data_IF_968049830779
#
_entry.id   IF_968049830779
#
_cell.length_a   1.000
_cell.length_b   1.000
_cell.length_c   1.000
_cell.angle_alpha   90.00
_cell.angle_beta   90.00
_cell.angle_gamma   90.00
#
_symmetry.space_group_name_H-M   'P 1'
#
loop_
_entity.id
_entity.type
_entity.pdbx_description
1 polymer ?
#
# COMPACT_ATOMS: atom_id res chain seq x y z
N UNK A 1 -13.96 -5.34 -59.44
CA UNK A 1 -15.25 -5.43 -59.39
C UNK A 1 -15.15 -6.80 -58.33
N UNK A 2 -15.37 -6.44 -57.05
CA UNK A 2 -15.59 -6.92 -55.92
C UNK A 2 -16.90 -7.98 -55.76
N UNK A 3 -17.08 -9.16 -55.72
CA UNK A 3 -17.47 -9.87 -55.76
C UNK A 3 -19.09 -10.02 -54.81
N UNK A 4 -20.18 -10.27 -55.03
CA UNK A 4 -21.37 -10.37 -53.99
C UNK A 4 -20.84 -10.76 -52.77
N UNK A 5 -20.14 -11.83 -52.63
CA UNK A 5 -19.40 -12.87 -51.66
C UNK A 5 -18.35 -11.60 -50.77
N UNK A 6 -17.39 -11.10 -51.72
CA UNK A 6 -16.62 -10.43 -50.74
C UNK A 6 -17.43 -9.27 -49.82
N UNK A 7 -18.60 -8.42 -50.57
CA UNK A 7 -19.39 -7.38 -49.93
C UNK A 7 -20.19 -8.34 -48.87
N UNK A 8 -20.51 -9.50 -49.28
CA UNK A 8 -21.04 -10.19 -47.44
C UNK A 8 -20.15 -10.59 -46.46
N UNK A 9 -18.96 -11.03 -46.91
CA UNK A 9 -17.74 -11.39 -46.16
C UNK A 9 -17.23 -10.19 -45.42
N UNK A 10 -17.68 -8.87 -46.11
CA UNK A 10 -16.49 -7.53 -45.50
C UNK A 10 -17.60 -7.36 -44.12
N UNK A 11 -18.77 -7.69 -44.89
CA UNK A 11 -20.08 -6.66 -43.55
C UNK A 11 -20.36 -7.53 -42.55
N UNK A 12 -19.94 -8.88 -42.57
CA UNK A 12 -19.93 -9.53 -41.54
C UNK A 12 -18.92 -9.54 -41.20
N UNK A 13 -17.82 -9.22 -41.13
CA UNK A 13 -16.60 -8.99 -40.58
C UNK A 13 -16.45 -7.89 -39.73
N UNK A 14 -17.16 -6.68 -40.50
CA UNK A 14 -17.16 -5.46 -39.62
C UNK A 14 -18.22 -5.27 -38.42
N UNK A 15 -19.51 -6.35 -39.13
CA UNK A 15 -20.18 -6.93 -37.37
C UNK A 15 -19.75 -7.05 -36.27
N UNK A 16 -19.10 -8.04 -36.64
CA UNK A 16 -18.37 -9.03 -35.60
C UNK A 16 -17.05 -8.05 -34.70
N UNK A 17 -16.47 -7.41 -35.82
CA UNK A 17 -15.68 -6.34 -35.02
C UNK A 17 -16.81 -5.15 -33.78
N UNK A 18 -17.68 -4.40 -34.55
CA UNK A 18 -18.54 -4.13 -33.69
C UNK A 18 -19.25 -4.30 -32.96
N UNK A 19 -19.57 -6.01 -32.92
CA UNK A 19 -19.92 -6.11 -31.57
C UNK A 19 -18.91 -6.40 -30.49
N UNK A 20 -17.71 -6.96 -30.76
CA UNK A 20 -16.81 -6.99 -29.97
C UNK A 20 -16.52 -5.87 -29.57
N UNK A 21 -16.27 -4.72 -30.37
CA UNK A 21 -15.61 -3.47 -30.02
C UNK A 21 -16.95 -3.05 -28.51
N UNK A 22 -18.35 -3.06 -28.51
CA UNK A 22 -19.60 -2.94 -27.80
C UNK A 22 -19.16 -3.95 -26.17
N UNK A 23 -18.94 -5.23 -26.91
CA UNK A 23 -18.54 -6.06 -25.78
C UNK A 23 -17.35 -5.61 -25.14
N UNK A 24 -16.13 -5.52 -25.34
CA UNK A 24 -15.07 -4.76 -24.68
C UNK A 24 -15.42 -3.61 -23.92
N UNK A 25 -16.58 -2.44 -24.47
CA UNK A 25 -16.34 -1.59 -24.03
C UNK A 25 -17.62 -1.43 -22.54
N UNK A 26 -18.43 -2.47 -22.80
CA UNK A 26 -18.75 -3.02 -21.39
C UNK A 26 -17.88 -3.53 -20.34
N UNK A 27 -17.33 -4.40 -20.74
CA UNK A 27 -16.34 -4.86 -19.71
C UNK A 27 -15.66 -3.88 -19.27
N UNK A 28 -15.08 -2.74 -19.96
CA UNK A 28 -14.44 -1.76 -19.63
C UNK A 28 -15.29 -1.13 -18.04
N UNK A 29 -16.10 -0.48 -18.62
CA UNK A 29 -17.19 0.01 -17.84
C UNK A 29 -17.84 -0.87 -16.40
N UNK A 30 -17.57 -1.68 -16.34
CA UNK A 30 -17.98 -2.68 -15.24
C UNK A 30 -17.01 -2.46 -14.67
N UNK A 31 -15.48 -2.97 -15.20
CA UNK A 31 -14.04 -2.56 -14.33
C UNK A 31 -14.17 -1.23 -13.61
N UNK A 32 -14.38 -0.06 -14.43
CA UNK A 32 -14.75 1.12 -14.05
C UNK A 32 -15.21 1.00 -12.45
N UNK A 33 -16.28 0.68 -12.93
CA UNK A 33 -17.60 0.76 -11.76
C UNK A 33 -16.76 0.12 -10.37
N UNK A 34 -16.23 -1.35 -10.41
CA UNK A 34 -15.86 -2.31 -9.61
C UNK A 34 -14.76 -1.47 -8.61
N UNK A 35 -13.91 -0.41 -10.17
CA UNK A 35 -12.88 0.12 -8.74
C UNK A 35 -13.20 1.23 -8.53
N UNK A 36 -14.19 2.16 -9.16
CA UNK A 36 -15.03 3.05 -7.82
C UNK A 36 -15.46 2.63 -6.43
N UNK A 37 -16.07 1.25 -6.43
CA UNK A 37 -16.53 0.98 -5.26
C UNK A 37 -15.07 0.42 -4.48
N UNK A 38 -14.27 -0.50 -5.02
CA UNK A 38 -12.97 -0.46 -4.41
C UNK A 38 -12.45 0.32 -3.63
N UNK A 39 -12.26 1.87 -4.28
CA UNK A 39 -11.72 3.03 -3.77
C UNK A 39 -12.76 3.66 -2.52
N UNK A 40 -13.84 3.51 -2.66
CA UNK A 40 -14.79 3.50 -1.70
C UNK A 40 -14.05 2.95 -0.10
N UNK A 41 -13.78 1.62 -0.40
CA UNK A 41 -13.11 0.64 0.67
C UNK A 41 -12.18 1.46 1.62
N UNK A 42 -11.04 2.09 0.78
CA UNK A 42 -9.87 2.97 1.62
C UNK A 42 -10.05 3.99 2.61
N UNK A 43 -9.85 4.50 3.37
CA UNK A 43 -10.16 5.44 4.30
C UNK A 43 -10.10 6.70 3.15
N UNK A 44 -10.85 7.35 3.32
CA UNK A 44 -10.89 9.18 2.45
C UNK A 44 -10.59 10.50 3.73
N UNK A 45 -10.20 9.94 4.74
CA UNK A 45 -10.21 10.36 5.92
C UNK A 45 -9.33 10.02 6.68
N UNK A 46 -7.74 10.78 6.58
CA UNK A 46 -6.67 10.39 7.81
C UNK A 46 -7.03 11.10 9.25
N UNK A 47 -6.97 10.14 10.17
CA UNK A 47 -7.25 10.51 11.39
C UNK A 47 -5.74 11.51 12.03
N UNK A 48 -5.98 12.54 12.46
CA UNK A 48 -5.22 13.63 13.23
C UNK A 48 -4.43 12.71 14.14
N UNK A 49 -3.34 12.54 14.57
CA UNK A 49 -2.68 12.00 15.64
C UNK A 49 -1.91 12.82 16.05
N UNK A 50 -2.19 13.42 17.03
CA UNK A 50 -1.28 14.73 18.22
C UNK A 50 0.07 14.63 18.40
N UNK A 51 1.09 15.03 17.23
CA UNK A 51 2.87 15.18 17.48
C UNK A 51 2.84 13.93 16.25
N UNK A 52 2.25 13.31 15.40
CA UNK A 52 2.60 12.53 14.41
C UNK A 52 1.88 13.52 13.02
N UNK A 53 2.89 12.62 11.92
CA UNK A 53 2.37 13.30 10.66
C UNK A 53 2.11 11.80 9.98
N UNK A 54 0.99 11.60 8.95
CA UNK A 54 1.10 10.40 8.18
C UNK A 54 0.50 11.35 6.72
N UNK A 55 1.62 10.85 5.87
CA UNK A 55 1.46 10.77 4.61
C UNK A 55 0.98 9.63 3.59
N UNK A 56 -0.21 9.44 3.00
CA UNK A 56 -0.75 7.94 1.72
C UNK A 56 -0.50 8.58 0.90
N UNK A 57 -0.51 7.79 -0.54
CA UNK A 57 -0.43 7.86 -1.29
C UNK A 57 -0.92 6.29 -2.17
N UNK A 58 -1.83 5.82 -3.12
CA UNK A 58 -2.23 4.82 -3.68
C UNK A 58 -2.61 4.87 -5.26
N UNK A 59 -1.72 4.89 -5.77
CA UNK A 59 -2.05 4.81 -7.63
C UNK A 59 -2.20 3.86 -8.10
N UNK A 60 -2.93 3.60 -8.67
CA UNK A 60 -3.34 2.27 -9.73
C UNK A 60 -3.16 1.89 -10.84
N UNK A 61 -2.80 0.76 -10.98
CA UNK A 61 -1.55 0.75 -12.75
C UNK A 61 -2.93 0.77 -13.56
N UNK A 62 -3.93 0.15 -13.32
CA UNK A 62 -5.55 0.12 -13.92
C UNK A 62 -6.76 0.96 -13.05
N UNK A 63 -7.51 -0.03 -13.61
CA UNK A 63 -9.29 0.43 -13.21
C UNK A 63 -9.24 -0.49 -11.94
N UNK A 64 -8.42 -1.15 -11.25
CA UNK A 64 -8.65 -2.40 -10.21
C UNK A 64 -7.27 -2.08 -9.64
N UNK A 65 -7.08 -1.93 -8.21
CA UNK A 65 -5.62 -2.80 -7.78
C UNK A 65 -5.75 -3.56 -6.55
N UNK A 66 -4.60 -4.35 -6.64
CA UNK A 66 -4.42 -5.95 -5.65
C UNK A 66 -3.80 -5.23 -4.30
N UNK A 67 -3.23 -3.52 -4.70
CA UNK A 67 -2.97 -2.60 -3.47
C UNK A 67 -4.10 -2.24 -2.36
N UNK A 68 -3.57 -2.53 -0.91
CA UNK A 68 -4.63 -1.61 -0.08
C UNK A 68 -3.76 -0.63 1.12
N UNK A 69 -4.46 -0.13 1.54
CA UNK A 69 -3.80 0.36 2.95
C UNK A 69 -5.11 0.42 3.78
N UNK A 70 -5.26 0.50 5.12
CA UNK A 70 -6.32 0.83 6.12
C UNK A 70 -5.57 1.50 7.07
N UNK A 71 -6.41 2.83 8.05
CA UNK A 71 -6.25 3.26 9.28
C UNK A 71 -7.18 2.89 10.08
N UNK A 72 -7.05 2.01 10.75
CA UNK A 72 -7.82 1.44 12.32
C UNK A 72 -7.66 2.29 13.49
N UNK A 73 -8.58 2.92 13.59
CA UNK A 73 -8.65 3.49 14.74
C UNK A 73 -9.18 2.37 15.86
N UNK A 74 -8.01 1.73 17.05
CA UNK A 74 -8.39 1.11 18.05
C UNK A 74 -8.71 2.07 19.21
N UNK A 75 -9.14 1.13 20.45
CA UNK A 75 -9.09 1.42 21.62
C UNK A 75 -8.36 2.16 22.13
N UNK A 76 -7.89 3.16 23.55
CA UNK A 76 -6.78 4.23 24.01
C UNK A 76 -6.42 4.64 22.63
N UNK A 77 -6.81 5.33 21.93
CA UNK A 77 -6.12 6.20 20.95
C UNK A 77 -5.53 5.96 19.86
N UNK A 78 -4.97 4.29 19.51
CA UNK A 78 -4.21 3.51 19.01
C UNK A 78 -4.45 3.33 17.94
N UNK A 79 -3.59 3.46 17.00
CA UNK A 79 -3.81 3.48 15.55
C UNK A 79 -3.22 2.26 14.79
N UNK A 80 -4.53 1.41 13.83
CA UNK A 80 -3.77 0.59 13.23
C UNK A 80 -3.06 0.45 12.08
N UNK A 81 -2.17 0.37 11.44
CA UNK A 81 -1.86 0.62 10.00
C UNK A 81 -1.15 -0.65 9.42
N UNK A 82 -2.31 -0.74 8.01
CA UNK A 82 -1.82 -1.66 7.44
C UNK A 82 -1.27 -1.20 5.73
N UNK A 83 -0.70 -1.88 4.98
CA UNK A 83 -0.45 -1.72 3.95
C UNK A 83 0.06 -3.41 3.35
N UNK A 84 -0.90 -3.88 2.37
CA UNK A 84 -0.86 -4.93 1.62
C UNK A 84 -1.15 -5.31 -0.21
N UNK A 85 -0.18 -5.65 -0.23
CA UNK A 85 -0.42 -6.22 -1.71
C UNK A 85 -0.54 -7.96 -2.21
N UNK A 86 -2.07 -8.14 -2.97
CA UNK A 86 -2.69 -9.23 -3.48
C UNK A 86 -1.38 -9.59 -4.68
N UNK A 87 -0.93 -10.69 -4.40
CA UNK A 87 -0.47 -11.66 -5.55
C UNK A 87 -1.73 -11.50 -6.63
N UNK A 88 -0.92 -11.65 -8.50
CA UNK A 88 -2.15 -11.40 -9.37
C UNK A 88 -2.29 -9.74 -9.25
N UNK A 89 -3.30 -9.43 -10.88
CA UNK A 89 -3.60 -8.66 -11.10
C UNK A 89 -5.23 -8.55 -11.34
N UNK A 90 -5.97 -7.48 -11.82
CA UNK A 90 -7.51 -7.40 -12.15
C UNK A 90 -8.19 -7.62 -11.00
N UNK A 91 -9.72 -8.14 -11.60
CA UNK A 91 -10.67 -8.42 -10.63
C UNK A 91 -10.62 -9.72 -9.53
N UNK A 92 -9.65 -10.29 -9.80
CA UNK A 92 -9.57 -11.52 -9.07
C UNK A 92 -8.87 -10.92 -7.58
N UNK A 93 -7.57 -10.08 -8.23
CA UNK A 93 -6.66 -10.03 -6.79
C UNK A 93 -7.90 -8.51 -5.87
N UNK A 94 -8.33 -7.73 -7.22
CA UNK A 94 -9.79 -6.38 -6.10
C UNK A 94 -10.29 -7.24 -5.16
N UNK A 95 -10.95 -8.03 -6.14
CA UNK A 95 -12.26 -9.05 -5.28
C UNK A 95 -11.13 -9.44 -3.75
N UNK A 96 -10.62 -10.18 -3.82
CA UNK A 96 -9.44 -10.76 -2.67
C UNK A 96 -8.41 -9.91 -1.75
N UNK A 97 -8.40 -8.45 -2.15
CA UNK A 97 -8.02 -7.19 -1.80
C UNK A 97 -9.06 -7.01 -0.65
N UNK A 98 -10.40 -6.53 -0.83
CA UNK A 98 -11.77 -6.59 0.02
C UNK A 98 -11.80 -7.24 0.88
N UNK A 99 -11.79 -8.77 0.23
CA UNK A 99 -11.90 -9.59 1.82
C UNK A 99 -10.83 -9.60 2.54
N UNK A 100 -9.28 -9.86 2.20
CA UNK A 100 -8.78 -9.70 3.29
C UNK A 100 -8.75 -8.72 4.00
N UNK A 101 -8.44 -7.18 3.77
CA UNK A 101 -9.25 -5.52 4.17
C UNK A 101 -10.16 -5.99 5.33
N UNK A 102 -10.99 -6.56 5.02
CA UNK A 102 -12.52 -6.74 5.64
C UNK A 102 -11.96 -7.74 7.26
N UNK A 103 -11.44 -8.91 6.68
CA UNK A 103 -10.95 -9.55 7.64
C UNK A 103 -9.78 -9.18 8.94
N UNK A 104 -8.86 -8.25 7.84
CA UNK A 104 -7.98 -7.66 9.03
C UNK A 104 -8.11 -6.49 9.47
N UNK A 105 -9.36 -5.66 9.06
CA UNK A 105 -9.83 -4.78 10.05
C UNK A 105 -10.82 -5.53 11.15
N UNK A 106 -11.37 -6.71 10.86
CA UNK A 106 -12.23 -7.34 11.95
C UNK A 106 -11.74 -7.77 12.95
N UNK A 107 -10.66 -8.41 12.98
CA UNK A 107 -9.79 -9.35 13.50
C UNK A 107 -8.69 -8.08 14.37
N UNK A 108 -8.97 -6.74 14.09
CA UNK A 108 -8.17 -5.62 14.50
C UNK A 108 -8.82 -5.21 16.04
N UNK A 109 -9.77 -5.00 15.47
CA UNK A 109 -10.69 -4.74 16.71
C UNK A 109 -10.76 -5.82 17.47
N UNK A 110 -10.79 -7.04 17.58
CA UNK A 110 -10.71 -8.21 18.44
C UNK A 110 -9.74 -8.43 19.03
N UNK A 111 -8.85 -8.52 18.50
CA UNK A 111 -6.69 -8.61 18.90
C UNK A 111 -6.41 -7.17 19.32
N UNK A 112 -6.83 -6.36 18.91
CA UNK A 112 -6.20 -4.82 19.10
C UNK A 112 -4.69 -4.79 19.32
N UNK A 113 -3.83 -4.94 20.36
CA UNK A 113 -2.39 -4.93 20.08
C UNK A 113 -1.65 -6.49 19.70
N UNK A 114 -2.30 -7.09 19.35
CA UNK A 114 -1.77 -8.59 19.38
C UNK A 114 -1.37 -8.68 17.36
N UNK A 115 -0.72 -8.12 16.30
CA UNK A 115 -1.06 -7.91 14.61
C UNK A 115 -0.58 -9.41 14.63
N UNK A 116 0.04 -10.01 15.10
CA UNK A 116 1.10 -11.57 15.28
C UNK A 116 -0.88 -12.26 14.84
N UNK A 117 -1.75 -12.30 15.79
CA UNK A 117 -3.16 -12.83 16.05
C UNK A 117 -4.25 -12.36 15.20
N UNK A 118 -4.17 -10.90 14.67
CA UNK A 118 -4.72 -10.67 13.59
C UNK A 118 -4.47 -11.62 11.83
N UNK A 119 -3.21 -11.40 12.23
CA UNK A 119 -2.49 -12.06 10.91
C UNK A 119 -3.14 -13.52 10.91
N UNK A 120 -2.70 -13.89 11.52
CA UNK A 120 -3.07 -15.56 12.01
C UNK A 120 -4.76 -16.30 11.67
N UNK A 121 -5.41 -15.06 12.52
CA UNK A 121 -6.95 -15.16 12.13
C UNK A 121 -7.34 -15.11 10.32
N UNK A 122 -6.62 -14.12 10.09
CA UNK A 122 -6.96 -13.24 8.84
C UNK A 122 -6.60 -14.48 7.89
N UNK A 123 -5.27 -15.24 7.92
CA UNK A 123 -4.94 -16.78 7.41
C UNK A 123 -5.94 -17.37 7.25
N UNK A 124 -5.94 -17.97 8.45
CA UNK A 124 -7.08 -19.12 9.16
C UNK A 124 -8.18 -18.84 8.01
N UNK A 125 -8.88 -17.77 8.44
CA UNK A 125 -10.21 -17.56 7.62
C UNK A 125 -9.99 -17.42 6.15
N UNK A 126 -9.11 -16.94 5.57
CA UNK A 126 -9.01 -16.83 4.31
C UNK A 126 -8.96 -18.35 3.75
N UNK A 127 -7.75 -19.58 3.82
CA UNK A 127 -7.46 -20.41 3.66
C UNK A 127 -8.83 -21.28 3.55
N UNK A 128 -9.70 -21.02 4.87
CA UNK A 128 -11.14 -21.82 4.87
C UNK A 128 -12.12 -21.41 4.04
N UNK A 129 -12.33 -20.16 3.34
CA UNK A 129 -13.47 -19.17 2.74
C UNK A 129 -13.10 -19.09 0.89
N UNK A 130 -11.82 -19.24 1.05
CA UNK A 130 -11.05 -18.55 -0.66
C UNK A 130 -10.14 -19.63 -0.92
N UNK A 131 -10.75 -20.48 -2.08
CA UNK A 131 -10.17 -21.41 -2.63
C UNK A 131 -9.35 -20.97 -3.84
N UNK A 132 -8.65 -19.72 -3.77
CA UNK A 132 -8.45 -19.15 -4.81
C UNK A 132 -6.43 -19.20 -4.74
N UNK A 133 -5.43 -20.07 -5.55
CA UNK A 133 -4.30 -19.72 -5.19
C UNK A 133 -3.74 -18.51 -5.38
N UNK A 134 -4.29 -17.72 -4.25
CA UNK A 134 -3.67 -15.84 -4.39
C UNK A 134 -3.12 -16.23 -2.82
N UNK A 135 -2.31 -15.10 -2.79
CA UNK A 135 -1.77 -14.44 -1.68
C UNK A 135 -1.52 -13.29 -0.98
N UNK A 136 -1.11 -13.05 -0.07
CA UNK A 136 -0.91 -11.17 -0.20
C UNK A 136 0.16 -11.17 1.25
N UNK A 137 0.81 -10.18 0.53
CA UNK A 137 1.89 -9.35 1.13
C UNK A 137 1.45 -8.75 2.32
N UNK A 138 1.82 -8.39 3.43
CA UNK A 138 0.53 -7.50 4.57
C UNK A 138 1.89 -7.21 5.72
N UNK A 139 1.89 -5.63 5.29
CA UNK A 139 2.21 -5.29 7.12
C UNK A 139 1.12 -4.34 7.91
N UNK A 140 0.88 -5.10 9.00
CA UNK A 140 -0.01 -4.59 9.64
C UNK A 140 1.00 -4.36 11.66
N UNK A 141 0.78 -2.84 11.58
CA UNK A 141 1.25 -2.46 13.15
C UNK A 141 0.15 -1.65 13.55
N UNK A 142 0.47 -1.61 14.94
CA UNK A 142 -0.30 -0.86 16.10
C UNK A 142 0.41 0.22 16.90
N UNK A 143 0.11 1.31 16.48
CA UNK A 143 0.77 2.69 16.77
C UNK A 143 0.37 3.11 18.65
N UNK A 144 1.27 3.05 19.55
CA UNK A 144 0.70 3.50 20.60
C UNK A 144 1.36 5.26 20.24
N UNK A 145 0.37 5.94 19.42
CA UNK A 145 0.66 7.17 19.58
C UNK A 145 1.53 8.36 20.72
N UNK A 146 1.19 7.94 22.16
CA UNK A 146 0.94 8.49 23.30
C UNK A 146 2.98 7.95 23.90
N UNK A 147 2.86 6.07 23.73
CA UNK A 147 4.18 5.86 24.27
C UNK A 147 5.13 5.94 22.92
N UNK A 148 4.60 6.09 21.85
CA UNK A 148 5.87 6.67 20.84
C UNK A 148 5.83 4.98 20.32
N UNK A 149 5.63 3.98 20.46
CA UNK A 149 5.44 2.64 20.08
C UNK A 149 5.28 2.26 18.89
N UNK A 150 5.23 1.11 18.29
CA UNK A 150 4.80 0.60 16.98
C UNK A 150 4.81 -0.98 17.05
N UNK A 151 3.89 -1.72 17.25
CA UNK A 151 3.84 -2.92 17.67
C UNK A 151 3.69 -3.70 16.36
N UNK A 152 4.19 -4.39 15.56
CA UNK A 152 3.92 -4.92 14.11
C UNK A 152 3.71 -6.48 14.04
N UNK A 153 3.84 -7.04 12.94
CA UNK A 153 3.75 -8.16 12.45
C UNK A 153 4.02 -8.41 10.77
N UNK A 154 4.95 -8.49 10.04
CA UNK A 154 5.18 -8.59 8.95
C UNK A 154 5.05 -10.00 7.84
N UNK A 155 3.85 -9.90 7.32
CA UNK A 155 3.40 -11.34 6.72
C UNK A 155 4.58 -11.34 5.15
N UNK A 156 5.60 -11.41 5.24
CA UNK A 156 5.84 -11.79 3.68
C UNK A 156 5.88 -10.28 2.68
N UNK A 157 5.58 -9.05 3.49
CA UNK A 157 5.63 -7.68 2.83
C UNK A 157 7.32 -6.80 3.02
N UNK A 158 7.20 -6.16 1.33
CA UNK A 158 8.12 -5.47 1.32
C UNK A 158 9.18 -4.78 2.50
N UNK A 159 9.80 -4.84 3.24
CA UNK A 159 10.32 -4.33 4.45
C UNK A 159 10.20 -2.90 4.77
N UNK A 160 9.53 -2.17 5.73
CA UNK A 160 9.44 -0.76 5.91
C UNK A 160 10.41 -0.41 6.35
N UNK A 161 11.12 1.01 6.16
CA UNK A 161 12.39 1.55 6.16
C UNK A 161 11.66 2.29 7.41
N UNK A 162 12.74 1.97 8.53
CA UNK A 162 12.84 2.87 9.77
C UNK A 162 13.89 3.95 9.68
N UNK A 163 13.94 5.38 9.35
CA UNK A 163 14.41 6.10 8.84
C UNK A 163 14.57 6.85 10.12
N UNK A 164 15.72 6.61 11.09
CA UNK A 164 16.20 7.31 12.56
C UNK A 164 16.86 8.96 12.29
N UNK A 165 16.31 10.08 13.28
CA UNK A 165 16.43 11.00 13.31
C UNK A 165 17.96 11.48 13.92
N UNK A 166 19.24 10.79 13.73
CA UNK A 166 20.25 10.89 14.24
C UNK A 166 21.21 11.39 13.48
N UNK A 167 22.15 11.81 14.01
CA UNK A 167 23.49 12.36 12.89
C UNK A 167 23.88 11.50 11.67
N UNK A 168 23.92 10.16 12.28
CA UNK A 168 24.34 9.28 11.28
C UNK A 168 23.14 8.32 10.17
N UNK A 169 22.16 8.99 10.31
CA UNK A 169 20.90 9.12 9.43
C UNK A 169 20.74 7.26 9.36
N UNK A 170 20.99 6.46 10.37
CA UNK A 170 20.84 5.53 10.20
C UNK A 170 19.46 4.60 9.90
N UNK A 171 19.41 4.08 8.41
CA UNK A 171 17.89 3.44 7.82
C UNK A 171 17.93 2.11 8.46
N UNK A 172 16.76 1.56 8.80
CA UNK A 172 17.02 0.08 9.21
C UNK A 172 15.77 -0.74 8.20
N UNK A 173 15.17 -1.44 8.21
CA UNK A 173 14.58 -2.44 7.53
C UNK A 173 14.05 -3.28 8.55
N UNK A 174 12.69 -2.74 8.01
CA UNK A 174 11.37 -3.81 9.49
C UNK A 174 11.45 -5.08 9.14
N UNK A 175 12.21 -6.50 8.80
CA UNK A 175 12.03 -7.86 8.19
C UNK A 175 10.70 -8.21 8.49
N UNK A 176 10.84 -8.98 7.56
CA UNK A 176 9.69 -10.26 7.46
C UNK A 176 9.50 -10.53 9.00
N UNK A 177 8.27 -11.24 9.54
CA UNK A 177 8.12 -11.86 10.81
C UNK A 177 7.61 -13.09 10.46
N UNK A 178 7.30 -12.93 9.08
CA UNK A 178 6.47 -14.55 8.46
C UNK A 178 6.22 -14.65 7.48
N UNK A 179 5.53 -15.78 6.75
CA UNK A 179 5.20 -15.52 5.50
C UNK A 179 3.82 -14.82 4.81
N UNK A 180 3.74 -14.98 3.82
CA UNK A 180 2.45 -14.51 3.43
C UNK A 180 1.52 -15.08 4.08
N UNK A 181 0.21 -14.43 3.77
CA UNK A 181 -1.18 -14.58 4.21
C UNK A 181 -1.35 -15.33 3.23
N UNK A 182 -2.10 -16.51 3.04
CA UNK A 182 -3.04 -17.56 2.25
C UNK A 182 -2.14 -18.96 1.30
N UNK A 183 -1.31 -18.78 2.20
CA UNK A 183 0.13 -20.04 1.83
C UNK A 183 -0.24 -21.26 2.58
N UNK A 184 0.00 -21.15 3.85
CA UNK A 184 -0.01 -22.45 4.56
C UNK A 184 -1.00 -22.31 6.06
N UNK A 185 -1.90 -22.94 5.98
CA UNK A 185 -2.38 -23.14 7.22
C UNK A 185 -1.93 -23.07 8.79
N UNK A 186 -0.61 -23.89 8.96
CA UNK A 186 0.44 -23.86 9.94
C UNK A 186 1.10 -22.60 9.71
N UNK A 187 1.14 -21.73 9.06
CA UNK A 187 2.01 -20.23 9.38
C UNK A 187 1.77 -19.87 10.37
N UNK A 188 2.96 -19.24 11.00
CA UNK A 188 2.91 -18.73 12.42
C UNK A 188 3.55 -17.17 11.89
N UNK A 189 3.50 -16.32 13.16
CA UNK A 189 3.89 -14.98 12.31
C UNK A 189 4.41 -14.14 14.11
N UNK A 190 5.52 -14.19 13.81
CA UNK A 190 6.05 -13.01 15.28
C UNK A 190 5.91 -11.94 15.14
N UNK A 191 5.58 -10.98 16.31
CA UNK A 191 5.21 -9.36 16.96
C UNK A 191 6.35 -8.99 16.99
N UNK A 192 6.95 -7.77 16.90
CA UNK A 192 7.95 -7.06 17.09
C UNK A 192 7.47 -5.38 17.34
N UNK A 193 8.36 -5.05 18.14
CA UNK A 193 8.48 -3.87 18.17
C UNK A 193 9.67 -2.89 18.44
N UNK A 194 9.08 -1.40 17.61
CA UNK A 194 10.33 -0.23 17.39
C UNK A 194 9.18 0.54 18.52
N UNK A 195 10.51 1.49 18.81
CA UNK A 195 10.20 2.81 19.37
C UNK A 195 10.34 4.50 18.14
N UNK A 196 9.64 5.08 18.39
CA UNK A 196 10.18 6.13 17.52
C UNK A 196 10.76 7.34 18.26
N UNK A 197 11.92 8.42 18.15
CA UNK A 197 11.92 9.21 18.65
C UNK A 197 11.43 10.47 17.49
N UNK A 198 10.96 11.61 18.25
CA UNK A 198 11.20 12.86 17.43
C UNK A 198 11.87 12.86 16.32
N UNK A 199 11.13 13.35 14.71
CA UNK A 199 11.89 13.52 13.87
C UNK A 199 12.04 11.79 12.72
N UNK A 200 11.79 10.67 13.79
CA UNK A 200 11.77 9.27 12.74
C UNK A 200 11.08 9.62 12.26
N UNK A 201 10.91 8.42 11.44
CA UNK A 201 10.15 8.24 10.04
C UNK A 201 9.84 6.92 9.81
N UNK A 202 9.17 6.19 9.77
CA UNK A 202 8.52 4.96 9.17
C UNK A 202 7.97 4.87 7.59
N UNK A 203 8.84 4.75 6.53
CA UNK A 203 8.15 4.12 4.88
C UNK A 203 7.72 2.75 4.79
N UNK A 204 6.54 3.11 4.35
CA UNK A 204 6.25 1.27 4.23
C UNK A 204 5.79 1.97 2.71
N UNK A 205 6.46 0.72 1.73
CA UNK A 205 5.46 0.63 0.35
C UNK A 205 5.44 -0.66 -0.36
N UNK A 206 4.63 -0.85 -1.21
CA UNK A 206 4.78 -2.11 -2.21
C UNK A 206 5.77 -2.02 -3.06
N UNK A 207 6.01 -3.13 -3.60
CA UNK A 207 7.12 -3.49 -4.84
C UNK A 207 6.63 -2.18 -6.09
N UNK A 208 5.22 -2.08 -6.18
CA UNK A 208 5.64 -1.01 -7.41
C UNK A 208 6.11 0.35 -7.37
N UNK A 209 6.59 0.91 -6.37
CA UNK A 209 7.57 1.88 -5.83
C UNK A 209 9.09 1.71 -6.30
N UNK A 210 9.37 0.18 -6.20
CA UNK A 210 10.79 -0.33 -6.43
C UNK A 210 10.97 -0.98 -7.41
N UNK A 211 9.81 -1.28 -7.93
CA UNK A 211 9.45 -2.12 -9.52
C UNK A 211 8.86 -1.24 -10.82
N UNK A 212 9.13 0.01 -10.69
CA UNK A 212 8.66 1.27 -11.49
C UNK A 212 9.72 1.21 -12.55
N UNK A 213 9.19 1.19 -13.93
CA UNK A 213 10.05 0.87 -14.90
C UNK A 213 10.32 1.92 -15.43
N UNK A 214 11.46 2.12 -16.18
CA UNK A 214 11.53 3.17 -16.81
C UNK A 214 12.10 3.00 -18.69
N UNK A 215 11.56 3.52 -19.86
CA UNK A 215 11.26 3.06 -21.38
C UNK A 215 12.61 2.31 -21.55
N UNK A 216 13.63 1.85 -20.41
CA UNK A 216 14.95 0.88 -20.95
C UNK A 216 14.71 -0.11 -20.64
N UNK A 217 13.62 -0.58 -19.58
CA UNK A 217 13.49 -1.63 -19.18
C UNK A 217 13.97 -1.74 -17.42
N UNK A 218 14.79 -0.69 -17.17
CA UNK A 218 15.11 -0.34 -15.93
C UNK A 218 14.05 -0.15 -14.60
N UNK A 219 14.39 -0.64 -13.42
CA UNK A 219 13.57 -0.48 -12.49
C UNK A 219 14.15 0.98 -11.43
N UNK A 220 13.38 1.59 -11.13
CA UNK A 220 13.79 2.35 -9.96
C UNK A 220 14.51 1.76 -8.55
N UNK A 221 14.26 0.74 -7.92
CA UNK A 221 14.96 0.03 -7.55
C UNK A 221 15.41 0.67 -5.78
N UNK A 222 15.22 -0.46 -4.91
CA UNK A 222 15.15 -0.07 -3.73
C UNK A 222 16.73 1.09 -3.46
N UNK A 223 17.52 1.38 -3.58
CA UNK A 223 18.96 1.78 -3.89
C UNK A 223 18.81 3.50 -4.27
N UNK A 224 17.60 3.59 -4.86
CA UNK A 224 16.98 5.41 -5.68
C UNK A 224 16.13 5.76 -3.93
N UNK A 225 14.90 4.67 -3.53
CA UNK A 225 14.05 4.88 -3.19
C UNK A 225 14.86 5.27 -1.45
N UNK A 226 16.07 4.55 -0.81
CA UNK A 226 16.69 5.06 0.23
C UNK A 226 18.02 6.25 -0.09
N UNK A 227 17.84 6.82 -1.68
CA UNK A 227 18.77 7.77 -1.53
C UNK A 227 18.01 9.38 -1.74
N UNK A 228 16.62 8.79 -1.91
CA UNK A 228 15.57 9.66 -1.78
C UNK A 228 15.08 9.79 -0.37
N UNK A 229 15.37 8.94 0.64
CA UNK A 229 14.84 9.26 2.00
C UNK A 229 16.05 9.71 2.75
N UNK A 230 17.03 9.24 2.46
CA UNK A 230 18.12 10.53 2.77
C UNK A 230 18.43 11.50 1.93
N UNK A 231 17.94 11.91 1.29
CA UNK A 231 18.44 13.39 1.02
C UNK A 231 17.25 14.20 1.57
N UNK A 232 16.22 13.62 1.81
CA UNK A 232 14.97 14.67 2.08
C UNK A 232 14.22 14.27 3.90
N UNK A 233 15.95 13.74 4.47
CA UNK A 233 15.64 13.39 5.86
C UNK A 233 15.07 14.99 6.79
N UNK A 234 15.30 15.50 6.48
CA UNK A 234 14.73 16.88 7.43
C UNK A 234 13.40 17.60 7.20
N UNK A 235 13.14 16.79 6.13
CA UNK A 235 11.60 17.40 5.28
C UNK A 235 10.50 16.71 6.29
N UNK A 236 9.21 17.44 5.88
CA UNK A 236 8.06 16.22 6.64
C UNK A 236 7.64 15.20 5.65
N UNK A 237 7.03 14.25 6.67
CA UNK A 237 6.19 13.48 6.14
C UNK A 237 5.54 13.49 4.67
N UNK A 238 5.09 14.40 4.06
CA UNK A 238 4.29 15.17 2.63
C UNK A 238 5.80 15.13 1.83
N UNK A 239 6.64 16.34 2.34
CA UNK A 239 7.70 16.41 1.67
C UNK A 239 8.26 15.28 1.26
N UNK A 240 8.49 14.31 1.44
CA UNK A 240 9.36 12.97 1.55
C UNK A 240 8.37 12.42 0.77
N UNK A 241 7.10 12.68 0.76
CA UNK A 241 5.99 11.48 -0.14
C UNK A 241 6.56 11.89 -1.58
N UNK A 242 6.22 13.57 -1.34
CA UNK A 242 6.40 14.29 -2.71
C UNK A 242 7.53 13.84 -3.41
N UNK A 243 8.75 13.93 -3.05
CA UNK A 243 10.19 13.90 -3.24
C UNK A 243 9.85 12.56 -4.51
N UNK A 244 9.74 11.20 -3.59
CA UNK A 244 9.42 9.63 -4.10
C UNK A 244 8.81 9.90 -5.11
N UNK A 245 7.70 10.62 -5.01
CA UNK A 245 6.33 10.02 -5.84
C UNK A 245 7.09 11.28 -7.41
N UNK A 246 7.45 12.25 -6.67
CA UNK A 246 8.34 13.59 -8.24
C UNK A 246 9.22 11.77 -8.56
N UNK A 247 10.18 11.28 -8.26
CA UNK A 247 11.22 11.34 -8.76
C UNK A 247 11.15 9.78 -9.58
N UNK A 248 9.87 8.91 -8.71
CA UNK A 248 9.35 7.99 -9.75
C UNK A 248 8.84 8.59 -11.09
N UNK A 249 8.29 9.34 -10.95
CA UNK A 249 7.23 10.11 -12.31
C UNK A 249 8.81 10.68 -13.46
N UNK A 250 9.48 11.15 -12.75
CA UNK A 250 10.85 11.45 -13.69
C UNK A 250 11.39 10.44 -14.37
N UNK A 251 11.82 9.24 -13.46
CA UNK A 251 12.15 8.27 -14.16
C UNK A 251 11.51 7.30 -15.00
N UNK A 252 9.94 6.94 -14.61
CA UNK A 252 9.56 6.20 -15.93
C UNK A 252 9.13 7.36 -17.06
N UNK A 253 9.05 8.58 -16.93
CA UNK A 253 9.24 9.48 -18.13
C UNK A 253 8.41 9.28 -19.04
N UNK A 254 7.04 8.84 -18.22
CA UNK A 254 5.52 8.32 -19.40
C UNK A 254 5.43 7.16 -19.72
N UNK A 255 6.64 6.25 -18.87
CA UNK A 255 6.36 4.73 -19.27
C UNK A 255 5.23 4.44 -18.67
N UNK A 256 4.12 3.54 -19.44
CA UNK A 256 2.96 3.33 -18.45
C UNK A 256 3.33 2.66 -17.54
N UNK A 257 2.56 2.74 -15.94
CA UNK A 257 2.68 1.97 -14.83
C UNK A 257 2.10 0.52 -14.88
N UNK A 258 3.26 0.06 -14.46
CA UNK A 258 3.01 -1.70 -14.43
C UNK A 258 2.64 -2.24 -13.33
N UNK A 259 2.75 -1.68 -12.16
CA UNK A 259 2.44 -2.31 -11.00
C UNK A 259 1.30 -1.35 -10.27
N UNK A 260 0.26 -1.41 -9.24
CA UNK A 260 -0.41 -0.80 -8.56
C UNK A 260 1.00 -0.15 -7.03
N UNK A 261 1.32 1.40 -7.17
CA UNK A 261 2.07 2.33 -6.38
C UNK A 261 1.51 3.10 -5.01
N UNK A 262 1.65 1.56 -3.81
CA UNK A 262 1.37 2.56 -2.61
C UNK A 262 2.25 3.12 -1.61
N UNK A 263 1.99 4.10 -1.29
CA UNK A 263 3.27 4.91 -0.37
C UNK A 263 2.62 5.25 1.03
N UNK A 264 3.12 5.10 2.21
CA UNK A 264 3.01 5.30 3.26
C UNK A 264 3.67 6.24 4.19
N UNK A 265 4.18 7.55 4.47
CA UNK A 265 5.08 7.88 5.81
C UNK A 265 4.78 8.17 6.91
N UNK A 266 5.05 7.44 8.01
CA UNK A 266 4.37 7.69 9.31
C UNK A 266 5.46 8.45 10.36
N UNK A 267 5.49 9.80 10.52
CA UNK A 267 6.58 10.86 11.10
C UNK A 267 6.37 10.85 12.73
N UNK A 268 7.05 10.83 13.37
CA UNK A 268 6.44 11.69 14.31
C UNK A 268 7.29 13.12 14.88
N UNK A 269 6.57 13.79 15.20
CA UNK A 269 7.14 14.75 14.62
C UNK A 269 8.08 15.84 15.93
N UNK A 270 8.97 16.34 15.40
CA UNK A 270 9.70 17.55 16.42
C UNK A 270 8.57 18.07 17.37
N UNK A 271 8.71 17.93 18.68
CA UNK A 271 8.60 18.61 20.00
C UNK A 271 9.10 20.00 19.68
N UNK A 272 8.20 20.90 19.45
CA UNK A 272 7.94 22.50 18.90
C UNK A 272 7.82 23.25 20.73
N UNK A 273 9.07 22.23 21.44
CA UNK A 273 9.05 22.90 22.89
C UNK A 273 10.28 23.39 23.10
N UNK A 274 10.66 24.66 22.04
CA UNK A 274 11.61 25.67 22.50
C UNK A 274 11.60 27.26 21.84
N UNK A 275 10.39 27.65 21.90
CA UNK A 275 10.32 29.11 21.86
C UNK A 275 10.01 29.65 23.29
N UNK A 276 11.04 29.83 23.60
CA UNK A 276 11.09 30.88 25.05
C UNK A 276 9.56 31.83 24.91
N UNK A 277 9.14 31.45 25.64
CA UNK A 277 7.76 32.77 25.71
C UNK A 277 8.85 34.05 26.15
N UNK A 278 8.82 34.90 25.26
CA UNK A 278 9.68 36.29 25.43
C UNK A 278 8.39 37.04 25.59
N UNK A 279 7.64 36.97 26.55
CA UNK A 279 6.50 38.49 26.90
C UNK A 279 7.66 39.15 27.66
N UNK A 280 7.78 40.46 27.29
CA UNK A 280 8.14 41.60 28.16
C UNK A 280 6.67 41.84 29.05
N UNK A 281 7.36 42.03 30.24
CA UNK A 281 6.10 43.12 30.98
C UNK A 281 5.65 44.23 30.62
#
# INVERSE_FOLDING_TARGET
>A
MKTLADQIASTIHRSEEYARSIALEKVSQEIQIAGQIQASFLPNQFPNIPGWQLAVTLEPAGGLSGDFFDLIQLSGEKLGLVIADVADKGLGAALYMALCRTLIRTYAFEYQSRPDLVISEANERILQDARANLFITCFYGVLDPEEGTLVYANAGHNPPILAMNTPDSKLYALNRTGMPIGVDEDASWERRTISFTPGDKLILYTDGVTEAQNGSGLFFDEKQLLDCITRQKNGSAFELQDTIMNNIREFTSGTPQSDDITLMILEKELNDQTLPSDRPE
#
